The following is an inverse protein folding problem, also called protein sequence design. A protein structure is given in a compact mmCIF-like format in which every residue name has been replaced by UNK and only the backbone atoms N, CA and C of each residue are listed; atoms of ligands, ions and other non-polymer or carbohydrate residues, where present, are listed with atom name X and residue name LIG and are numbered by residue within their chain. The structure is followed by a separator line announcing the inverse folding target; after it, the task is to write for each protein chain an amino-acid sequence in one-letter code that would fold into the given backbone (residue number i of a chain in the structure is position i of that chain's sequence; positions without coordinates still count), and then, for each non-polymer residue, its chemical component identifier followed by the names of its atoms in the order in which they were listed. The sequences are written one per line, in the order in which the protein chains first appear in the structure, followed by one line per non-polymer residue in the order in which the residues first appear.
data_IF_962849484074
#
_entry.id   IF_962849484074
#
_cell.length_a   1.000
_cell.length_b   1.000
_cell.length_c   1.000
_cell.angle_alpha   90.00
_cell.angle_beta   90.00
_cell.angle_gamma   90.00
#
_symmetry.space_group_name_H-M   'P 1'
#
loop_
_entity.id
_entity.type
_entity.pdbx_description
1 polymer ?
#
# COMPACT_ATOMS: atom_id res chain seq x y z
N UNK A 1 -6.39 -4.68 -30.63
CA UNK A 1 -5.91 -4.53 -31.89
C UNK A 1 -4.67 -4.64 -32.21
N UNK A 2 -3.94 -5.74 -32.70
CA UNK A 2 -2.23 -6.13 -33.23
C UNK A 2 -2.06 -4.92 -33.93
N UNK A 3 -0.96 -4.06 -33.98
CA UNK A 3 -0.42 -3.46 -34.48
C UNK A 3 -0.36 -3.73 -35.76
N UNK A 4 -0.80 -3.21 -37.22
CA UNK A 4 -0.27 -3.67 -38.44
C UNK A 4 1.35 -3.14 -38.47
N UNK A 5 2.29 -4.03 -38.94
CA UNK A 5 3.55 -3.88 -39.16
C UNK A 5 3.66 -2.61 -40.05
N UNK A 6 4.96 -1.92 -40.27
CA UNK A 6 5.23 -1.37 -40.58
C UNK A 6 5.88 -1.70 -42.73
N UNK A 7 5.29 -1.36 -43.62
CA UNK A 7 5.85 -1.53 -45.01
C UNK A 7 7.08 -2.36 -45.07
N UNK A 8 8.33 -1.22 -43.97
CA UNK A 8 9.55 -1.71 -43.58
C UNK A 8 9.90 -2.92 -43.13
N UNK A 9 8.86 -3.33 -42.18
CA UNK A 9 8.78 -4.42 -40.99
C UNK A 9 8.92 -5.57 -42.04
N UNK A 10 7.77 -5.57 -42.80
CA UNK A 10 7.12 -6.49 -43.11
C UNK A 10 7.44 -7.98 -43.48
N UNK A 11 8.94 -7.97 -44.10
CA UNK A 11 10.11 -8.99 -44.07
C UNK A 11 10.24 -9.79 -43.01
N UNK A 12 10.59 -8.64 -41.75
CA UNK A 12 10.93 -9.45 -40.45
C UNK A 12 9.77 -9.29 -39.06
N UNK A 13 8.75 -9.34 -39.66
CA UNK A 13 7.93 -9.51 -38.64
C UNK A 13 6.98 -10.81 -38.96
N UNK A 14 7.03 -10.97 -37.71
CA UNK A 14 5.70 -12.56 -37.56
C UNK A 14 4.30 -12.19 -36.52
N UNK A 15 3.33 -12.17 -36.89
CA UNK A 15 2.45 -11.70 -36.14
C UNK A 15 2.38 -13.09 -34.95
N UNK A 16 2.22 -12.36 -33.74
CA UNK A 16 2.30 -13.28 -32.45
C UNK A 16 1.17 -14.65 -32.86
N UNK A 17 -0.56 -14.13 -33.40
CA UNK A 17 -1.42 -15.28 -33.73
C UNK A 17 -1.18 -16.23 -34.55
N UNK A 18 0.36 -16.18 -35.53
CA UNK A 18 0.52 -16.74 -36.94
C UNK A 18 1.68 -17.27 -36.24
N UNK A 19 2.78 -17.42 -35.65
CA UNK A 19 3.17 -17.98 -35.14
C UNK A 19 2.90 -18.77 -33.82
N UNK A 20 2.31 -18.81 -32.97
CA UNK A 20 1.83 -19.26 -32.05
C UNK A 20 0.41 -20.21 -32.73
N UNK A 21 0.16 -20.24 -33.67
CA UNK A 21 -0.75 -21.00 -34.64
C UNK A 21 0.07 -22.03 -35.48
N UNK A 22 1.50 -21.72 -35.27
CA UNK A 22 2.02 -22.65 -36.60
C UNK A 22 2.70 -23.58 -35.36
N UNK A 23 3.13 -22.92 -34.09
CA UNK A 23 3.78 -23.60 -33.55
C UNK A 23 3.11 -23.94 -31.90
N UNK A 24 1.85 -24.63 -32.03
CA UNK A 24 0.85 -25.02 -30.88
C UNK A 24 0.89 -25.69 -29.84
N UNK A 25 2.68 -26.55 -29.95
CA UNK A 25 2.87 -27.74 -29.29
C UNK A 25 4.53 -27.01 -28.30
N UNK A 26 4.83 -25.75 -28.96
CA UNK A 26 6.32 -25.35 -28.52
C UNK A 26 5.82 -24.38 -27.31
N UNK A 27 6.35 -24.63 -26.17
CA UNK A 27 6.87 -23.68 -25.02
C UNK A 27 7.95 -22.80 -25.39
N UNK A 28 7.92 -21.75 -25.26
CA UNK A 28 8.89 -20.89 -25.55
C UNK A 28 9.93 -20.24 -23.93
N UNK A 29 10.77 -19.78 -24.31
CA UNK A 29 11.67 -19.12 -23.30
C UNK A 29 12.63 -18.11 -23.93
N UNK A 30 13.13 -17.19 -22.84
CA UNK A 30 13.35 -15.59 -23.41
C UNK A 30 15.07 -16.72 -24.21
N UNK A 31 15.19 -17.37 -23.89
CA UNK A 31 16.41 -17.99 -24.95
C UNK A 31 16.21 -18.23 -25.95
N UNK A 32 14.55 -18.61 -26.60
CA UNK A 32 14.76 -19.11 -27.65
C UNK A 32 13.94 -18.27 -28.53
N UNK A 33 13.85 -16.81 -28.00
CA UNK A 33 12.91 -16.03 -28.84
C UNK A 33 13.79 -14.56 -28.37
N UNK A 34 13.65 -13.58 -29.15
CA UNK A 34 14.35 -12.16 -28.97
C UNK A 34 13.05 -11.25 -29.76
N UNK A 35 12.71 -9.80 -29.22
CA UNK A 35 11.72 -9.68 -29.86
C UNK A 35 12.65 -8.75 -31.28
N UNK A 36 12.07 -8.22 -32.38
CA UNK A 36 12.11 -7.58 -33.68
C UNK A 36 12.42 -5.74 -33.27
N UNK A 37 13.57 -5.68 -33.75
CA UNK A 37 13.42 -3.93 -33.75
C UNK A 37 12.53 -3.69 -34.57
N UNK A 38 11.48 -2.79 -34.45
CA UNK A 38 10.67 -2.37 -35.70
C UNK A 38 10.75 -0.62 -35.42
N UNK A 39 10.19 -0.33 -36.56
CA UNK A 39 10.24 1.07 -36.71
C UNK A 39 9.22 1.86 -35.52
N UNK A 40 9.96 2.80 -34.82
CA UNK A 40 8.73 3.45 -34.26
C UNK A 40 9.34 4.81 -34.38
N UNK A 41 8.35 5.69 -34.34
CA UNK A 41 7.88 7.39 -34.34
C UNK A 41 7.74 7.91 -32.79
N UNK A 42 7.66 6.68 -32.20
CA UNK A 42 7.21 7.38 -30.10
C UNK A 42 8.85 7.53 -29.72
N UNK A 43 9.00 8.78 -28.69
CA UNK A 43 9.81 8.61 -27.80
C UNK A 43 9.63 7.67 -26.72
N UNK A 44 10.82 6.98 -26.34
CA UNK A 44 10.59 6.21 -24.87
C UNK A 44 10.00 6.55 -23.89
N UNK A 45 10.30 8.03 -23.77
CA UNK A 45 9.02 8.69 -22.70
C UNK A 45 7.60 8.60 -22.78
N UNK A 46 7.49 8.54 -24.04
CA UNK A 46 5.89 8.68 -24.44
C UNK A 46 5.33 7.15 -24.46
N UNK A 47 6.07 5.98 -24.30
CA UNK A 47 5.49 4.50 -23.99
C UNK A 47 4.58 4.55 -22.92
N UNK A 48 3.24 3.84 -23.24
CA UNK A 48 2.24 3.36 -21.98
C UNK A 48 2.80 2.15 -22.02
N UNK A 49 3.34 1.84 -20.65
CA UNK A 49 3.34 0.27 -20.08
C UNK A 49 2.16 -0.64 -19.37
N UNK A 50 1.19 0.72 -18.93
CA UNK A 50 0.35 0.05 -18.17
C UNK A 50 -0.49 -1.06 -18.93
N UNK A 51 -1.17 -2.18 -17.57
CA UNK A 51 -1.78 -3.59 -18.99
C UNK A 51 -2.67 -3.62 -17.57
N UNK A 52 -3.47 -4.46 -17.97
CA UNK A 52 -4.76 -4.76 -17.04
C UNK A 52 -4.46 -6.57 -16.80
N UNK A 53 -4.22 -6.94 -15.52
CA UNK A 53 -4.14 -7.63 -15.10
C UNK A 53 -5.68 -9.02 -15.39
N UNK A 54 -6.51 -8.10 -14.56
CA UNK A 54 -7.69 -8.85 -14.10
C UNK A 54 -8.45 -7.74 -13.98
N UNK A 55 -9.50 -7.96 -13.78
CA UNK A 55 -10.87 -6.65 -13.37
C UNK A 55 -10.55 -6.26 -11.96
N UNK A 56 -9.99 -4.76 -12.64
CA UNK A 56 -9.62 -3.98 -11.01
C UNK A 56 -8.42 -4.37 -10.69
N UNK A 57 -7.51 -4.82 -11.52
CA UNK A 57 -5.98 -4.99 -11.14
C UNK A 57 -5.06 -4.42 -12.67
N UNK A 58 -5.29 -3.42 -12.37
CA UNK A 58 -4.00 -2.20 -13.27
C UNK A 58 -2.57 -2.27 -12.67
N UNK A 59 -1.95 -2.36 -14.00
CA UNK A 59 -0.32 -2.15 -13.41
C UNK A 59 -0.21 -1.38 -14.02
N UNK A 60 0.86 -0.22 -13.92
CA UNK A 60 1.25 0.87 -14.11
C UNK A 60 2.94 0.64 -15.28
N UNK A 61 3.45 -0.38 -14.18
CA UNK A 61 4.58 -1.32 -15.11
C UNK A 61 4.14 -2.68 -15.37
N UNK A 62 4.46 -3.48 -16.57
CA UNK A 62 3.92 -4.78 -16.24
C UNK A 62 5.17 -5.92 -15.74
N UNK A 63 5.69 -5.65 -14.89
CA UNK A 63 6.72 -6.37 -14.14
C UNK A 63 5.51 -6.58 -12.37
N UNK A 64 5.96 -8.64 -12.77
CA UNK A 64 5.45 -9.07 -11.70
C UNK A 64 6.81 -9.60 -10.89
N UNK A 65 7.11 -9.50 -9.67
CA UNK A 65 8.29 -10.48 -8.88
C UNK A 65 7.41 -11.14 -8.68
N UNK A 66 8.16 -13.08 -9.00
CA UNK A 66 7.77 -13.75 -8.69
C UNK A 66 7.58 -14.50 -7.06
N UNK A 67 6.71 -15.67 -6.70
CA UNK A 67 5.92 -16.03 -5.13
C UNK A 67 7.14 -16.77 -4.78
N UNK A 68 8.86 -16.53 -4.62
CA UNK A 68 9.91 -17.39 -4.49
C UNK A 68 10.25 -16.92 -2.97
N UNK A 69 10.45 -18.02 -1.81
CA UNK A 69 10.70 -17.57 -1.06
C UNK A 69 12.24 -16.73 -0.84
N UNK A 70 13.23 -16.98 -1.80
CA UNK A 70 14.20 -16.01 -1.73
C UNK A 70 14.02 -14.50 -1.91
N UNK A 71 12.92 -14.71 -3.02
CA UNK A 71 12.77 -12.88 -3.81
C UNK A 71 11.72 -12.71 -3.27
N UNK A 72 10.92 -12.94 -3.04
CA UNK A 72 8.81 -11.57 -2.52
C UNK A 72 8.55 -12.17 -1.71
N UNK A 73 9.31 -11.04 -0.50
CA UNK A 73 8.86 -11.12 0.72
C UNK A 73 8.31 -9.45 0.75
N UNK A 74 7.85 -8.54 2.15
CA UNK A 74 7.77 -7.17 2.07
C UNK A 74 8.25 -6.13 1.21
N UNK A 75 9.69 -6.58 1.69
CA UNK A 75 10.57 -5.55 0.67
C UNK A 75 10.76 -5.67 -1.08
N UNK A 76 10.63 -6.70 -1.37
CA UNK A 76 10.45 -6.67 -2.76
C UNK A 76 9.43 -5.90 -3.30
N UNK A 77 8.49 -6.63 -2.81
CA UNK A 77 6.38 -6.04 -3.04
C UNK A 77 6.12 -5.08 -2.81
N UNK A 78 6.98 -4.14 -1.95
CA UNK A 78 7.01 -2.72 -2.22
C UNK A 78 8.01 -2.07 -2.95
N UNK A 79 8.83 -2.61 -2.96
CA UNK A 79 9.84 -2.01 -3.87
C UNK A 79 9.14 -1.94 -5.79
N UNK A 80 8.63 -3.08 -5.93
CA UNK A 80 7.68 -3.26 -7.28
C UNK A 80 6.89 -2.97 -7.00
N UNK A 81 6.02 -2.51 -6.21
CA UNK A 81 4.56 -1.73 -6.50
C UNK A 81 4.67 -0.14 -6.46
N UNK A 82 6.10 0.35 -5.56
CA UNK A 82 5.74 1.78 -6.12
C UNK A 82 6.86 2.18 -7.28
N UNK A 83 7.24 0.66 -8.20
CA UNK A 83 7.58 1.32 -9.61
C UNK A 83 6.23 1.09 -10.77
N UNK A 84 4.97 0.63 -9.96
CA UNK A 84 4.19 -0.10 -10.84
C UNK A 84 3.75 -0.68 -11.21
N UNK A 85 5.02 -2.21 -10.41
CA UNK A 85 4.24 -3.63 -10.66
C UNK A 85 3.42 -4.32 -9.75
N UNK A 86 3.57 -5.96 -9.20
CA UNK A 86 3.04 -6.77 -8.56
C UNK A 86 3.94 -7.24 -8.13
N UNK A 87 4.45 -7.17 -6.71
CA UNK A 87 4.79 -8.30 -5.95
C UNK A 87 4.08 -9.40 -5.40
N UNK A 88 4.32 -11.24 -5.76
CA UNK A 88 3.33 -11.80 -4.89
C UNK A 88 4.34 -12.60 -4.06
N UNK A 89 3.86 -12.36 -2.64
CA UNK A 89 4.47 -12.51 -1.25
C UNK A 89 4.05 -14.19 -1.41
N UNK A 90 4.68 -15.03 -1.23
CA UNK A 90 5.47 -16.60 -1.64
C UNK A 90 4.51 -17.17 -0.06
N UNK A 91 4.04 -18.23 -0.38
CA UNK A 91 3.29 -19.54 0.83
C UNK A 91 4.45 -20.32 1.52
N UNK A 92 5.54 -20.26 0.87
CA UNK A 92 6.53 -20.91 1.92
C UNK A 92 6.91 -20.21 3.64
N UNK A 93 5.90 -20.38 3.78
CA UNK A 93 5.88 -19.76 5.17
C UNK A 93 4.41 -19.79 5.72
N UNK A 94 4.56 -19.92 7.07
CA UNK A 94 3.11 -20.14 8.40
C UNK A 94 2.16 -19.20 7.53
N UNK A 95 0.95 -19.05 7.64
CA UNK A 95 -0.12 -18.14 7.42
C UNK A 95 0.20 -16.75 8.13
N UNK A 96 0.32 -17.06 9.53
CA UNK A 96 0.57 -15.73 10.26
C UNK A 96 1.84 -15.00 9.82
N UNK A 97 2.36 -15.72 8.95
CA UNK A 97 4.19 -14.43 8.65
C UNK A 97 4.08 -14.09 7.19
N UNK A 98 3.34 -14.74 6.59
CA UNK A 98 2.47 -13.87 5.11
C UNK A 98 1.72 -12.98 5.45
N UNK A 99 0.49 -13.32 5.90
CA UNK A 99 -0.41 -11.98 6.55
C UNK A 99 0.47 -11.08 7.04
N UNK A 100 1.24 -10.88 8.15
CA UNK A 100 2.54 -9.64 8.09
C UNK A 100 3.42 -9.19 7.29
N UNK A 101 3.72 -9.93 6.55
CA UNK A 101 4.47 -9.33 4.84
C UNK A 101 3.44 -8.79 4.53
N UNK A 102 2.05 -8.75 4.19
CA UNK A 102 1.04 -8.73 3.16
C UNK A 102 1.27 -7.16 3.85
N UNK A 103 0.50 -7.21 5.47
CA UNK A 103 0.52 -6.50 5.89
C UNK A 103 1.34 -4.87 6.11
N UNK A 104 2.77 -5.27 5.73
CA UNK A 104 3.58 -4.32 5.86
C UNK A 104 3.61 -3.68 4.49
N UNK A 105 2.98 -4.40 3.44
CA UNK A 105 3.24 -3.85 2.23
C UNK A 105 1.90 -2.87 2.25
N UNK A 106 0.92 -3.31 2.80
CA UNK A 106 -0.21 -2.83 2.76
C UNK A 106 -0.06 -1.30 3.54
N UNK A 107 0.61 -1.37 4.76
CA UNK A 107 0.81 -0.01 5.67
C UNK A 107 1.72 0.50 5.05
N UNK A 108 2.64 0.47 4.16
CA UNK A 108 3.93 1.04 3.86
C UNK A 108 3.83 2.67 4.13
N UNK A 109 2.70 3.17 3.06
CA UNK A 109 2.06 4.06 3.07
C UNK A 109 1.01 4.79 2.84
N UNK A 110 0.35 5.28 3.70
CA UNK A 110 -1.06 5.13 3.92
C UNK A 110 -1.29 6.99 3.39
N UNK A 111 -2.25 6.79 2.80
CA UNK A 111 -3.33 8.26 2.03
C UNK A 111 -3.99 8.26 3.47
N UNK A 112 -5.34 8.00 4.45
CA UNK A 112 -6.26 8.01 5.30
C UNK A 112 -5.89 6.95 6.18
N UNK A 113 -5.36 7.19 7.24
CA UNK A 113 -5.35 5.50 7.94
C UNK A 113 -6.63 5.55 8.50
N UNK A 114 -8.03 4.35 8.03
CA UNK A 114 -9.04 4.85 8.64
C UNK A 114 -9.15 4.10 10.02
N UNK A 115 -8.45 3.20 10.41
CA UNK A 115 -8.17 2.33 11.64
C UNK A 115 -7.10 2.77 12.59
N UNK A 116 -6.89 3.81 12.76
CA UNK A 116 -5.88 4.10 13.95
C UNK A 116 -5.94 3.24 15.25
N UNK A 117 -4.79 2.90 15.65
CA UNK A 117 -4.91 2.33 17.24
C UNK A 117 -5.05 3.08 17.85
N UNK A 118 -5.91 3.91 18.70
CA UNK A 118 -6.48 3.93 19.74
C UNK A 118 -6.24 3.86 21.47
N UNK A 119 -6.46 4.30 22.12
CA UNK A 119 -6.00 4.53 23.44
C UNK A 119 -7.52 5.22 24.22
N UNK A 120 -7.56 4.55 25.44
CA UNK A 120 -8.48 5.78 26.34
C UNK A 120 -8.04 6.27 27.60
N UNK A 121 -8.37 7.30 27.94
CA UNK A 121 -8.03 8.10 28.75
C UNK A 121 -7.75 7.93 30.30
N UNK A 122 -8.25 6.76 30.34
CA UNK A 122 -8.08 5.87 31.77
C UNK A 122 -7.23 4.78 31.76
N UNK A 123 -6.55 4.47 30.87
CA UNK A 123 -5.47 3.79 30.46
C UNK A 123 -4.20 3.88 31.13
N UNK A 124 -2.82 3.44 31.21
CA UNK A 124 -2.05 3.72 32.01
C UNK A 124 -1.16 4.09 30.82
N UNK A 125 0.37 4.40 30.89
CA UNK A 125 1.28 4.86 30.06
C UNK A 125 1.93 3.44 29.73
N UNK A 126 1.99 2.67 31.02
CA UNK A 126 3.09 1.55 30.89
C UNK A 126 2.13 0.54 30.13
N UNK A 127 1.19 0.29 29.90
CA UNK A 127 -0.26 -0.93 29.57
C UNK A 127 0.19 -0.38 28.08
N UNK A 128 0.23 1.42 27.72
CA UNK A 128 0.79 1.72 26.13
C UNK A 128 2.16 1.23 25.82
N UNK A 129 3.20 1.28 26.94
CA UNK A 129 4.86 1.07 26.55
C UNK A 129 4.62 -0.32 25.83
N UNK A 130 4.11 -1.28 26.84
CA UNK A 130 3.89 -2.67 26.43
C UNK A 130 3.51 -2.78 25.46
N UNK A 131 2.35 -2.64 25.07
CA UNK A 131 1.63 -2.66 23.58
C UNK A 131 2.72 -2.42 22.73
N UNK A 132 3.48 -0.95 22.89
CA UNK A 132 4.31 -0.65 21.41
C UNK A 132 5.04 -1.40 21.47
N UNK A 133 5.70 -2.41 22.14
CA UNK A 133 6.96 -2.87 22.60
C UNK A 133 6.88 -3.99 21.98
N UNK A 134 5.67 -4.93 22.41
CA UNK A 134 5.09 -6.30 21.93
C UNK A 134 4.66 -6.30 20.78
N UNK A 135 4.15 -5.25 19.87
CA UNK A 135 3.49 -5.57 18.85
C UNK A 135 4.44 -4.72 17.70
N UNK A 136 5.64 -3.69 18.79
CA UNK A 136 7.01 -3.50 17.44
C UNK A 136 6.18 -2.73 16.63
N UNK A 137 5.33 -1.66 17.41
CA UNK A 137 4.94 -0.29 16.52
C UNK A 137 6.30 0.67 15.77
N UNK A 138 5.88 0.97 14.54
CA UNK A 138 7.09 1.99 14.23
C UNK A 138 6.74 3.52 14.43
N UNK A 139 5.65 3.75 15.15
CA UNK A 139 4.39 4.84 15.68
C UNK A 139 4.81 5.09 17.10
N UNK A 140 4.75 6.14 17.72
CA UNK A 140 4.60 5.89 18.69
C UNK A 140 3.56 7.30 19.75
N UNK A 141 2.44 7.83 18.37
CA UNK A 141 1.45 8.59 18.89
C UNK A 141 0.14 8.12 18.91
N UNK A 142 -0.82 8.19 20.11
CA UNK A 142 -1.94 7.61 19.76
C UNK A 142 -3.31 8.33 19.83
N UNK A 143 -4.55 8.12 18.56
CA UNK A 143 -5.69 9.05 19.46
C UNK A 143 -6.18 8.57 20.80
N UNK A 144 -6.56 9.78 21.32
CA UNK A 144 -7.94 8.86 22.70
C UNK A 144 -8.93 9.43 22.02
N UNK A 145 -9.49 8.29 22.80
CA UNK A 145 -11.32 8.28 22.43
C UNK A 145 -11.86 7.57 23.24
N UNK A 146 -12.98 8.59 23.74
CA UNK A 146 -13.98 7.86 25.28
C UNK A 146 -14.57 6.62 24.51
N UNK A 147 -15.42 5.88 25.02
CA UNK A 147 -16.45 4.82 24.84
C UNK A 147 -17.58 4.58 23.84
N UNK A 148 -17.57 6.46 23.30
CA UNK A 148 -18.40 6.10 22.50
C UNK A 148 -17.89 6.65 20.97
N UNK A 149 -16.27 6.62 20.77
CA UNK A 149 -15.37 6.66 19.49
C UNK A 149 -15.22 7.86 19.20
N UNK A 150 -15.83 9.13 20.45
CA UNK A 150 -15.54 10.40 20.60
C UNK A 150 -14.18 10.95 20.56
N UNK A 151 -13.30 11.71 19.88
CA UNK A 151 -12.16 12.16 20.31
C UNK A 151 -11.82 12.84 21.41
N UNK A 152 -11.11 12.45 22.37
CA UNK A 152 -10.74 13.65 23.36
C UNK A 152 -9.52 14.07 23.14
N UNK A 153 -8.35 13.42 22.70
CA UNK A 153 -7.26 14.28 22.72
C UNK A 153 -6.27 13.20 21.70
N UNK A 154 -4.88 13.30 21.82
CA UNK A 154 -3.75 12.71 21.10
C UNK A 154 -2.51 12.32 22.21
N UNK A 155 -2.28 11.78 22.38
CA UNK A 155 -1.34 10.92 23.35
C UNK A 155 -0.04 11.21 22.37
N UNK A 156 1.29 12.62 22.98
CA UNK A 156 2.06 11.56 21.96
C UNK A 156 3.24 11.20 22.64
N UNK A 157 3.44 10.48 21.40
CA UNK A 157 5.22 9.53 21.71
C UNK A 157 5.94 10.09 22.80
N UNK A 158 6.34 10.98 22.93
CA UNK A 158 7.62 11.42 23.76
C UNK A 158 6.99 11.40 25.35
N UNK A 159 5.76 11.04 25.92
CA UNK A 159 5.27 10.57 27.44
C UNK A 159 5.34 9.37 27.30
N UNK A 160 5.61 8.38 26.49
CA UNK A 160 5.31 7.10 26.36
C UNK A 160 6.61 6.91 26.42
N UNK A 161 7.21 6.47 28.06
CA UNK A 161 8.07 6.33 28.69
C UNK A 161 8.28 5.83 29.97
N UNK A 162 9.40 5.03 30.33
CA UNK A 162 9.12 3.91 31.54
C UNK A 162 8.59 5.13 32.88
N UNK A 163 9.50 6.43 32.90
CA UNK A 163 9.50 6.89 33.83
C UNK A 163 7.84 7.66 34.28
N UNK A 164 7.33 7.71 32.75
CA UNK A 164 5.61 7.97 33.60
C UNK A 164 4.83 6.90 33.12
N UNK A 165 5.34 5.60 33.51
CA UNK A 165 4.16 4.53 33.35
C UNK A 165 2.95 4.12 34.22
N UNK A 166 3.41 4.57 35.16
CA UNK A 166 2.12 4.72 36.11
C UNK A 166 1.27 6.13 36.12
N UNK A 167 1.58 6.86 35.51
CA UNK A 167 0.59 7.56 34.66
C UNK A 167 -0.61 7.03 33.93
N UNK A 168 -1.87 7.93 34.05
CA UNK A 168 -2.87 7.87 33.29
C UNK A 168 -3.09 8.51 31.98
N UNK A 169 -3.26 7.92 30.77
CA UNK A 169 -3.27 9.03 29.68
C UNK A 169 -4.23 10.29 29.80
N UNK A 170 -5.07 9.93 30.69
CA UNK A 170 -5.76 11.62 30.78
C UNK A 170 -4.47 12.92 31.45
N UNK A 171 -3.60 12.12 31.89
CA UNK A 171 -2.74 13.07 32.54
C UNK A 171 -1.51 14.29 32.02
N UNK A 172 -1.57 12.95 30.71
CA UNK A 172 -0.28 13.00 29.47
C UNK A 172 -0.61 13.58 28.08
N UNK A 173 -2.21 13.28 27.72
CA UNK A 173 -2.48 13.79 26.50
C UNK A 173 -2.53 15.08 26.55
N UNK A 174 -2.12 15.78 24.97
CA UNK A 174 -2.72 16.68 24.39
C UNK A 174 -4.29 16.63 24.21
N UNK A 175 -5.40 17.88 25.09
CA UNK A 175 -6.74 17.55 25.13
C UNK A 175 -7.49 18.00 23.72
N UNK A 176 -8.67 17.74 23.17
CA UNK A 176 -9.02 18.13 21.88
C UNK A 176 -9.38 19.51 21.51
N UNK A 177 -8.94 20.81 22.55
CA UNK A 177 -8.90 21.68 21.76
C UNK A 177 -7.56 22.16 20.86
N UNK A 178 -6.62 21.24 21.38
CA UNK A 178 -5.37 21.46 20.54
C UNK A 178 -5.16 20.47 19.89
N UNK A 179 -5.91 19.70 19.37
CA UNK A 179 -5.90 18.97 18.61
C UNK A 179 -5.97 19.34 16.99
N UNK A 180 -5.06 19.37 15.98
CA UNK A 180 -5.83 20.02 14.96
C UNK A 180 -6.59 18.37 13.94
N UNK A 181 -8.03 18.79 13.69
CA UNK A 181 -8.57 18.00 12.70
C UNK A 181 -9.04 18.63 11.48
N UNK A 182 -9.49 17.76 10.83
CA UNK A 182 -10.26 18.21 9.32
C UNK A 182 -11.86 17.09 9.86
N UNK A 183 -12.99 17.50 9.18
CA UNK A 183 -14.10 16.64 9.28
C UNK A 183 -14.19 15.94 7.93
N UNK A 184 -14.47 14.90 8.39
CA UNK A 184 -14.94 13.62 7.10
C UNK A 184 -15.48 14.81 5.93
N UNK A 185 -16.40 15.67 5.87
CA UNK A 185 -16.76 16.34 4.79
C UNK A 185 -16.45 17.32 4.01
N UNK A 186 -14.89 17.92 4.60
CA UNK A 186 -14.04 18.28 4.52
C UNK A 186 -12.95 17.73 3.22
N UNK A 187 -12.58 16.57 2.95
CA UNK A 187 -11.90 15.71 2.63
C UNK A 187 -12.37 16.18 1.31
N UNK A 188 -13.78 16.00 0.66
CA UNK A 188 -13.97 16.15 -0.88
C UNK A 188 -13.59 14.74 -1.58
N UNK A 189 -13.38 15.13 -2.66
CA UNK A 189 -13.38 14.08 -3.79
C UNK A 189 -11.42 13.54 -3.96
N UNK A 190 -10.89 14.43 -3.31
CA UNK A 190 -9.43 14.44 -3.19
C UNK A 190 -8.58 14.47 -1.70
N UNK A 191 -9.10 13.41 -0.86
CA UNK A 191 -8.33 13.79 0.63
C UNK A 191 -7.01 13.96 0.90
N UNK A 192 -6.45 13.16 -0.18
CA UNK A 192 -4.42 13.62 -0.32
C UNK A 192 -4.34 14.85 -0.47
N UNK A 193 -5.23 15.58 -1.28
CA UNK A 193 -4.51 17.28 -1.91
C UNK A 193 -5.14 17.88 -0.43
N UNK A 194 -6.20 17.90 -0.14
CA UNK A 194 -6.76 18.38 1.37
C UNK A 194 -5.91 18.41 2.43
N UNK A 195 -5.34 16.82 2.61
CA UNK A 195 -4.36 16.94 3.69
C UNK A 195 -2.99 17.93 3.29
N UNK A 196 -2.32 17.91 2.18
CA UNK A 196 -1.03 18.19 1.63
C UNK A 196 -1.82 19.75 1.77
N UNK A 197 -2.45 20.55 1.63
CA UNK A 197 -2.78 21.88 1.58
C UNK A 197 -3.00 22.07 3.25
N UNK A 198 -3.52 21.54 4.07
CA UNK A 198 -3.74 21.71 5.58
C UNK A 198 -2.27 21.42 5.96
N UNK A 199 -1.46 20.75 5.46
CA UNK A 199 -0.26 20.78 6.10
C UNK A 199 0.73 22.21 5.69
N UNK A 200 0.47 22.31 4.17
CA UNK A 200 0.97 23.83 3.84
C UNK A 200 0.85 24.72 4.55
N UNK A 201 -0.80 24.89 4.97
CA UNK A 201 -0.61 26.02 5.61
C UNK A 201 -0.50 26.13 7.27
N UNK A 202 -0.12 24.83 7.81
CA UNK A 202 0.06 25.15 9.02
C UNK A 202 1.30 24.59 9.14
N UNK A 203 2.48 24.83 8.97
CA UNK A 203 3.82 24.54 9.45
C UNK A 203 4.13 24.13 10.57
N UNK A 204 4.83 23.39 10.99
CA UNK A 204 4.92 22.54 12.01
C UNK A 204 4.00 21.48 12.93
N UNK A 205 2.31 21.26 12.28
CA UNK A 205 1.82 20.32 12.32
C UNK A 205 2.38 18.54 11.79
N UNK A 206 2.08 17.37 12.15
CA UNK A 206 3.04 16.43 11.39
C UNK A 206 1.64 15.52 11.21
N UNK A 207 0.23 15.78 12.22
CA UNK A 207 -0.57 15.16 11.92
C UNK A 207 -2.06 15.65 12.40
N UNK A 208 -3.10 14.94 11.21
CA UNK A 208 -4.03 15.37 11.32
C UNK A 208 -5.16 14.24 11.63
N UNK A 209 -6.46 14.63 12.61
CA UNK A 209 -7.46 13.84 12.64
C UNK A 209 -8.31 13.64 12.22
N UNK A 210 -8.85 12.94 11.97
CA UNK A 210 -10.18 12.88 10.22
C UNK A 210 -11.57 12.65 11.63
N UNK A 211 -12.29 13.36 11.86
CA UNK A 211 -13.67 13.48 12.61
C UNK A 211 -14.97 13.58 11.98
N UNK A 212 -16.26 12.79 12.44
CA UNK A 212 -17.39 13.18 11.87
C UNK A 212 -18.19 14.37 12.41
N UNK A 213 -19.39 14.30 12.25
CA UNK A 213 -19.69 15.95 12.75
C UNK A 213 -19.78 15.12 14.13
N UNK A 214 -20.03 13.95 14.51
CA UNK A 214 -20.37 13.65 16.48
C UNK A 214 -19.06 13.61 16.91
N UNK A 215 -17.84 14.19 16.44
CA UNK A 215 -16.58 14.15 17.03
C UNK A 215 -16.18 12.74 17.03
N UNK A 216 -16.82 11.40 16.27
CA UNK A 216 -16.26 10.43 16.22
C UNK A 216 -15.14 10.06 15.66
N UNK A 217 -13.91 9.73 15.62
CA UNK A 217 -12.67 9.45 15.32
C UNK A 217 -13.00 8.70 13.74
N UNK A 218 -12.57 9.16 12.67
CA UNK A 218 -12.73 7.85 11.50
C UNK A 218 -11.48 8.03 10.65
N UNK A 219 -10.68 8.51 10.77
CA UNK A 219 -8.81 8.35 10.52
C UNK A 219 -7.74 8.89 11.01
N UNK A 220 -6.84 9.01 10.48
CA UNK A 220 -5.10 9.40 10.83
C UNK A 220 -4.76 10.25 9.24
N UNK A 221 -4.27 11.10 9.06
CA UNK A 221 -2.95 11.97 8.09
C UNK A 221 -1.89 12.05 8.88
N UNK A 222 -0.44 11.48 8.66
CA UNK A 222 0.19 11.87 8.79
C UNK A 222 1.00 12.78 7.92
N UNK A 223 1.93 14.01 8.79
CA UNK A 223 2.40 14.74 7.55
C UNK A 223 3.56 13.53 6.09
N UNK A 224 4.57 12.72 6.37
CA UNK A 224 5.38 11.81 6.36
C UNK A 224 4.89 11.05 5.08
N UNK A 225 3.50 10.88 5.22
CA UNK A 225 2.84 9.98 3.96
C UNK A 225 2.30 10.92 3.26
N UNK A 226 1.85 11.97 3.37
CA UNK A 226 1.58 13.10 2.46
C UNK A 226 2.44 13.69 1.84
N UNK A 227 3.64 14.09 1.95
CA UNK A 227 4.80 14.61 1.57
C UNK A 227 5.23 13.07 0.30
N UNK A 228 5.22 12.12 0.98
CA UNK A 228 5.58 10.59 -0.26
C UNK A 228 4.71 10.69 -1.02
N UNK A 229 3.25 10.69 -0.91
CA UNK A 229 2.50 10.29 -2.00
C UNK A 229 2.63 11.66 -2.92
N UNK A 230 2.87 12.87 -2.33
CA UNK A 230 2.85 14.17 -3.56
C UNK A 230 3.97 13.80 -4.09
N UNK A 231 5.28 13.32 -3.92
CA UNK A 231 6.18 12.94 -4.32
C UNK A 231 6.28 11.78 -5.79
N UNK A 232 5.44 10.58 -5.51
CA UNK A 232 5.49 10.16 -5.81
C UNK A 232 3.83 10.22 -6.94
N UNK A 233 3.64 11.48 -6.88
CA UNK A 233 2.58 11.74 -7.98
C UNK A 233 3.56 12.66 -9.03
N UNK A 234 4.61 12.94 -8.88
CA UNK A 234 5.39 13.58 -9.52
C UNK A 234 6.31 12.84 -10.52
N UNK A 235 6.36 11.66 -10.00
CA UNK A 235 7.92 10.07 -10.24
C UNK A 235 6.88 10.13 -11.76
N UNK A 236 8.06 10.04 -12.51
CA UNK A 236 8.08 9.00 -14.01
C UNK A 236 7.37 7.71 -13.95
N UNK A 237 7.38 6.92 -12.61
CA UNK A 237 6.73 5.94 -12.55
C UNK A 237 5.66 5.92 -11.20
N UNK A 238 4.47 5.80 -11.71
CA UNK A 238 3.36 6.01 -10.39
C UNK A 238 3.02 4.46 -10.23
N UNK A 239 3.40 4.32 -8.66
CA UNK A 239 2.86 3.50 -7.91
C UNK A 239 1.51 2.31 -8.13
N UNK A 240 1.75 1.04 -8.01
CA UNK A 240 0.39 0.83 -8.23
C UNK A 240 -0.30 0.58 -7.00
N UNK A 241 -1.65 1.23 -6.83
CA UNK A 241 -2.13 1.30 -5.70
C UNK A 241 -3.57 0.96 -5.93
N UNK A 242 -4.26 0.64 -4.71
CA UNK A 242 -5.72 0.42 -4.81
C UNK A 242 -6.60 1.35 -4.04
N UNK A 243 -8.21 1.64 -4.24
CA UNK A 243 -8.57 2.76 -3.97
C UNK A 243 -8.33 3.48 -2.67
N UNK A 244 -8.05 2.43 -1.83
CA UNK A 244 -7.68 2.72 -0.29
C UNK A 244 -6.52 3.78 -0.21
N UNK A 245 -5.85 3.94 -1.56
CA UNK A 245 -4.20 4.51 -1.89
C UNK A 245 -3.18 3.54 -1.11
N UNK A 246 -3.67 2.24 -0.82
CA UNK A 246 -2.58 1.47 -0.16
C UNK A 246 -1.83 0.54 -1.22
N UNK A 247 -0.56 -0.14 -1.32
CA UNK A 247 0.41 -0.73 -2.45
C UNK A 247 -0.45 -2.01 -2.65
N UNK A 248 -0.51 -2.58 -3.93
CA UNK A 248 -1.11 -3.47 -4.67
C UNK A 248 0.27 -4.43 -4.32
N UNK A 249 -0.39 -5.60 -3.90
CA UNK A 249 0.75 -6.56 -3.68
C UNK A 249 -0.09 -7.88 -3.86
N UNK A 250 -0.02 -9.29 -4.33
CA UNK A 250 -0.47 -10.58 -4.46
C UNK A 250 -0.25 -11.11 -3.29
N UNK A 251 -1.06 -12.50 -2.52
CA UNK A 251 -0.19 -13.67 -2.04
C UNK A 251 -0.48 -14.71 -2.72
N UNK A 252 0.56 -15.43 -2.61
CA UNK A 252 0.73 -17.37 -3.32
C UNK A 252 -0.03 -18.22 -2.30
N UNK A 253 -1.38 -18.57 -2.81
CA UNK A 253 -1.82 -19.68 -1.78
C UNK A 253 -1.44 -21.17 -2.29
N UNK A 254 -1.67 -22.26 -1.90
CA UNK A 254 -1.75 -23.68 -2.13
C UNK A 254 -3.12 -23.86 -2.50
N UNK A 255 -2.78 -24.40 -4.13
CA UNK A 255 -4.10 -24.78 -4.81
C UNK A 255 -4.09 -26.62 -4.37
N UNK A 256 -3.44 -26.92 -3.77
CA UNK A 256 -3.41 -28.39 -3.40
C UNK A 256 -4.65 -28.78 -2.94
N UNK A 257 -5.04 -30.10 -3.99
CA UNK A 257 -6.05 -30.83 -3.55
C UNK A 257 -6.15 -31.86 -2.64
N UNK A 258 -7.46 -32.22 -2.00
CA UNK A 258 -7.14 -33.17 -0.65
C UNK A 258 -7.91 -34.66 -1.81
N UNK A 259 -7.56 -35.88 -0.95
CA UNK A 259 -8.30 -36.61 -1.65
C UNK A 259 -9.78 -36.76 -2.23
N UNK A 260 -10.50 -36.11 -2.08
CA UNK A 260 -11.88 -35.73 -2.64
C UNK A 260 -11.68 -34.58 -3.61
N UNK A 261 -10.85 -34.16 -4.18
CA UNK A 261 -10.70 -33.09 -5.14
C UNK A 261 -11.21 -31.23 -4.46
N UNK A 262 -11.37 -31.44 -3.55
CA UNK A 262 -11.51 -30.19 -3.00
C UNK A 262 -10.32 -29.27 -2.37
N UNK A 263 -10.59 -27.80 -2.31
CA UNK A 263 -8.88 -27.39 -1.70
C UNK A 263 -8.42 -28.00 -0.54
N UNK A 264 -7.25 -28.16 -0.42
CA UNK A 264 -6.56 -28.63 1.32
C UNK A 264 -6.55 -26.99 1.63
N UNK A 265 -7.79 -26.97 2.95
CA UNK A 265 -7.73 -25.48 3.54
C UNK A 265 -6.84 -25.70 4.20
N UNK A 266 -5.86 -26.60 5.13
CA UNK A 266 -4.91 -26.85 6.30
C UNK A 266 -3.52 -26.92 5.61
N UNK A 267 -2.99 -26.27 4.57
CA UNK A 267 -1.63 -25.89 3.87
C UNK A 267 -2.04 -24.76 3.05
#
# INVERSE_FOLDING_TARGET
MAATPHPIDSDFYLAADDFFRSQRHMALTYDDVTLATLYSEILPRDTQLSTVLAEGLRLNLPIISADMDTVTEARMAIAIALNGGLGLVHYNMPEKDQLREVSRVKNHVHGLIQEPIKVTADQLIGDILHMVEERRFSFSTFPVVDTANRLVGLLPGHVIKPRYAHRKVAEALTPRSQVHTLNVRELGNDPIARADKFFSENPGIHKILVVGDDDGLHGLFTLSDIERISQERRAQFKPARDTDFRLVCGAAISATRNAFGELDRER
#
